data_IF_128223405677
#
_entry.id   IF_128223405677
#
_cell.length_a   1.000
_cell.length_b   1.000
_cell.length_c   1.000
_cell.angle_alpha   90.00
_cell.angle_beta   90.00
_cell.angle_gamma   90.00
#
_symmetry.space_group_name_H-M   'P 1'
#
loop_
_entity.id
_entity.type
_entity.pdbx_description
1 polymer ?
#
# COMPACT_ATOMS: atom_id res chain seq x y z
N UNK A 1 7.65 8.48 30.01
CA UNK A 1 6.52 8.07 29.27
C UNK A 1 5.71 8.43 27.72
N UNK A 2 6.60 9.20 27.21
CA UNK A 2 6.96 9.49 25.94
C UNK A 2 6.99 8.30 24.95
N UNK A 3 8.38 8.01 25.22
CA UNK A 3 9.09 6.87 24.28
C UNK A 3 8.18 5.52 23.95
N UNK A 4 7.48 5.12 25.18
CA UNK A 4 6.47 3.85 24.79
C UNK A 4 5.25 4.04 23.94
N UNK A 5 4.62 5.32 23.84
CA UNK A 5 3.54 5.62 23.15
C UNK A 5 4.43 5.96 21.48
N UNK A 6 5.78 6.40 21.11
CA UNK A 6 6.03 6.48 19.88
C UNK A 6 6.35 4.58 19.92
N UNK A 7 6.82 3.93 20.62
CA UNK A 7 7.43 2.31 20.15
C UNK A 7 6.09 1.72 19.71
N UNK A 8 5.01 1.85 20.58
CA UNK A 8 3.55 1.09 20.41
C UNK A 8 3.05 1.55 18.85
N UNK A 9 3.30 3.06 18.70
CA UNK A 9 2.99 3.48 17.47
C UNK A 9 3.60 3.45 16.52
N UNK A 10 4.79 2.42 15.93
CA UNK A 10 5.69 2.17 15.29
C UNK A 10 5.44 0.35 14.88
N UNK A 11 5.10 -0.18 16.31
CA UNK A 11 4.50 -1.81 16.08
C UNK A 11 2.83 -1.37 15.60
N UNK A 12 2.38 -0.48 15.81
CA UNK A 12 1.04 -0.92 14.89
C UNK A 12 1.04 -0.54 13.07
N UNK A 13 2.15 0.51 12.88
CA UNK A 13 2.78 0.70 11.60
C UNK A 13 3.38 -1.00 10.90
N UNK A 14 4.24 -1.44 11.45
CA UNK A 14 4.58 -2.95 10.96
C UNK A 14 3.31 -3.65 11.01
N UNK A 15 2.27 -3.95 12.07
CA UNK A 15 1.58 -4.84 12.02
C UNK A 15 0.66 -4.28 10.77
N UNK A 16 0.41 -3.16 10.12
CA UNK A 16 -0.44 -2.57 9.22
C UNK A 16 0.34 -3.42 7.72
N UNK A 17 1.65 -3.10 7.75
CA UNK A 17 2.14 -3.55 7.16
C UNK A 17 2.19 -5.15 6.69
N UNK A 18 1.70 -5.97 7.55
CA UNK A 18 1.58 -7.44 7.82
C UNK A 18 0.07 -7.80 7.15
N UNK A 19 -0.56 -6.92 7.47
CA UNK A 19 -2.14 -6.31 6.78
C UNK A 19 -2.50 -6.00 5.21
N UNK A 20 -1.47 -5.29 4.95
CA UNK A 20 -1.76 -4.87 3.77
C UNK A 20 -1.43 -5.63 2.50
N UNK A 21 -2.02 -6.03 1.38
CA UNK A 21 -2.10 -6.82 0.16
C UNK A 21 -1.26 -5.35 -0.48
N UNK A 22 -1.13 -4.75 -0.65
CA UNK A 22 -0.50 -3.60 -1.86
C UNK A 22 0.22 -2.80 -1.52
N UNK A 23 2.08 -2.56 -1.55
CA UNK A 23 3.12 -2.02 -1.04
C UNK A 23 3.54 -1.34 -1.89
N UNK A 24 3.57 -0.16 -1.49
CA UNK A 24 4.20 0.89 -2.28
C UNK A 24 5.62 1.49 -1.77
N UNK A 25 6.91 0.92 -2.53
CA UNK A 25 7.79 0.80 -2.18
C UNK A 25 8.36 2.10 -3.12
N UNK A 26 8.57 3.32 -2.03
CA UNK A 26 9.14 4.88 -2.68
C UNK A 26 10.74 4.97 -2.58
N UNK A 27 10.88 5.25 -3.37
CA UNK A 27 12.36 5.72 -3.96
C UNK A 27 13.00 7.06 -4.06
N UNK A 28 13.16 7.55 -2.64
CA UNK A 28 13.81 9.11 -2.30
C UNK A 28 14.81 9.43 -3.77
N UNK A 29 15.95 9.21 -3.52
CA UNK A 29 17.06 9.27 -4.11
C UNK A 29 17.95 8.27 -4.58
N UNK A 30 18.20 7.71 -6.24
CA UNK A 30 19.03 7.24 -6.26
C UNK A 30 20.46 7.24 -5.73
N UNK A 31 20.97 8.03 -5.71
CA UNK A 31 22.45 8.46 -5.29
C UNK A 31 22.88 7.57 -3.90
N UNK A 32 22.33 6.95 -3.26
CA UNK A 32 22.75 6.34 -2.15
C UNK A 32 23.16 4.70 -2.19
N UNK A 33 24.10 4.52 -2.09
CA UNK A 33 24.87 2.95 -2.19
C UNK A 33 24.15 2.02 -1.64
N UNK A 34 23.73 0.62 -2.72
CA UNK A 34 23.10 -0.34 -2.00
C UNK A 34 21.37 -0.05 -2.19
N UNK A 35 20.89 0.89 -2.88
CA UNK A 35 19.55 0.89 -3.23
C UNK A 35 19.04 0.18 -3.91
N UNK A 36 19.77 -0.94 -4.98
CA UNK A 36 19.20 -1.86 -6.19
C UNK A 36 18.96 -3.19 -5.55
N UNK A 37 19.86 -3.55 -4.47
CA UNK A 37 20.17 -4.38 -3.93
C UNK A 37 18.94 -4.26 -2.83
N UNK A 38 18.07 -3.25 -1.94
CA UNK A 38 17.49 -2.73 -1.42
C UNK A 38 16.37 -3.02 -1.33
N UNK A 39 15.88 -2.64 -2.99
CA UNK A 39 14.76 -2.72 -3.94
C UNK A 39 14.63 -4.18 -4.11
N UNK A 40 15.38 -5.05 -4.80
CA UNK A 40 15.35 -6.68 -4.83
C UNK A 40 15.03 -6.85 -3.56
N UNK A 41 15.51 -6.86 -2.44
CA UNK A 41 15.16 -7.50 -1.02
C UNK A 41 13.50 -7.05 -1.23
N UNK A 42 13.27 -6.18 -1.03
CA UNK A 42 11.63 -5.60 -0.48
C UNK A 42 11.17 -6.27 -1.66
N UNK A 43 11.43 -6.81 -3.13
CA UNK A 43 10.62 -7.44 -3.72
C UNK A 43 10.26 -9.08 -3.58
N UNK A 44 11.30 -9.09 -3.20
CA UNK A 44 11.41 -10.63 -2.63
C UNK A 44 10.78 -11.07 -1.46
N UNK A 45 10.57 -10.23 -0.47
CA UNK A 45 10.41 -10.18 0.53
C UNK A 45 8.58 -10.24 0.76
N UNK A 46 8.05 -9.12 -0.08
CA UNK A 46 6.72 -9.26 -0.98
C UNK A 46 6.30 -9.94 -1.41
N UNK A 47 6.50 -10.48 -2.36
CA UNK A 47 6.73 -11.54 -3.07
C UNK A 47 6.75 -13.25 -2.25
N UNK A 48 7.39 -13.14 -1.47
CA UNK A 48 7.38 -14.12 -0.43
C UNK A 48 6.03 -13.88 0.13
N UNK A 49 5.80 -12.87 0.52
CA UNK A 49 4.48 -13.03 1.58
C UNK A 49 3.26 -12.87 0.69
N UNK A 50 3.20 -13.07 -0.56
CA UNK A 50 1.99 -13.38 -1.51
C UNK A 50 1.33 -11.80 -1.69
N UNK A 51 2.73 -10.41 -1.59
CA UNK A 51 2.11 -9.20 -1.92
C UNK A 51 2.31 -8.46 -3.01
N UNK A 52 1.57 -7.63 -3.83
CA UNK A 52 1.81 -6.82 -4.68
C UNK A 52 2.71 -5.29 -4.59
N UNK A 53 3.86 -5.63 -5.60
CA UNK A 53 4.53 -3.99 -4.94
C UNK A 53 4.75 -3.21 -6.44
N UNK A 54 4.17 -2.06 -5.76
CA UNK A 54 4.34 -0.38 -6.83
C UNK A 54 5.67 -0.32 -6.23
N UNK A 55 6.93 0.15 -7.32
CA UNK A 55 8.16 0.74 -6.95
C UNK A 55 7.95 2.45 -7.73
N UNK A 56 8.18 3.37 -6.72
CA UNK A 56 7.42 4.74 -7.02
C UNK A 56 8.27 5.49 -6.71
N UNK A 57 9.24 6.41 -7.82
CA UNK A 57 10.43 7.54 -8.14
C UNK A 57 9.93 8.93 -7.43
N UNK A 58 10.60 8.97 -6.47
CA UNK A 58 9.78 10.30 -5.96
C UNK A 58 11.34 11.26 -5.42
N UNK A 59 11.29 12.47 -5.94
CA UNK A 59 12.86 13.27 -5.53
C UNK A 59 11.94 13.27 -3.59
N UNK A 60 11.95 14.87 -3.52
CA UNK A 60 11.10 14.72 -2.25
C UNK A 60 9.98 14.53 -1.69
N UNK A 61 9.19 13.95 -0.83
CA UNK A 61 8.27 12.87 -0.26
C UNK A 61 7.53 14.19 0.11
N UNK A 62 6.43 13.85 -0.36
CA UNK A 62 5.60 14.86 0.70
C UNK A 62 3.73 14.03 0.79
N UNK A 63 2.77 14.64 1.38
CA UNK A 63 1.46 14.56 1.33
C UNK A 63 0.63 14.17 0.30
N UNK A 64 0.65 15.16 -0.62
CA UNK A 64 -0.04 15.41 -2.31
C UNK A 64 0.63 14.21 -3.06
N UNK A 65 1.37 14.18 -3.24
CA UNK A 65 2.39 13.08 -3.91
C UNK A 65 2.26 11.29 -3.81
N UNK A 66 1.99 11.18 -2.40
CA UNK A 66 1.68 9.88 -1.53
C UNK A 66 0.02 9.72 -2.12
N UNK A 67 -0.52 10.59 -1.65
CA UNK A 67 -2.22 10.32 -1.80
C UNK A 67 -2.77 10.48 -2.90
N UNK A 68 -2.01 10.36 -4.24
CA UNK A 68 -2.13 10.14 -5.56
C UNK A 68 -2.45 8.32 -5.93
N UNK A 69 -1.60 8.27 -4.88
CA UNK A 69 -1.38 6.48 -5.13
C UNK A 69 -2.22 5.32 -3.66
N UNK A 70 -2.67 6.52 -3.02
CA UNK A 70 -3.19 5.97 -1.49
C UNK A 70 -4.64 5.20 -1.93
N UNK A 71 -5.42 5.39 -3.46
CA UNK A 71 -6.11 4.28 -3.44
C UNK A 71 -5.99 3.04 -3.88
N UNK A 72 -4.68 2.58 -4.28
CA UNK A 72 -4.07 1.46 -5.26
C UNK A 72 -2.95 0.85 -4.05
N UNK A 73 -2.59 2.03 -3.21
CA UNK A 73 -1.47 1.50 -1.87
C UNK A 73 -2.18 1.68 -0.61
N UNK A 74 -2.04 0.29 -0.15
CA UNK A 74 -2.14 0.06 1.63
C UNK A 74 -1.32 0.75 2.15
N UNK A 75 0.18 0.61 1.96
CA UNK A 75 1.23 1.48 3.19
C UNK A 75 2.20 1.24 2.30
N UNK A 76 2.95 2.51 2.72
CA UNK A 76 4.06 2.74 2.07
C UNK A 76 5.44 2.31 2.75
N UNK A 77 6.47 2.21 1.84
CA UNK A 77 7.53 2.23 2.60
C UNK A 77 8.43 2.68 1.56
N UNK A 78 9.30 3.34 2.39
CA UNK A 78 10.37 4.68 2.30
C UNK A 78 11.65 4.02 2.62
N UNK A 79 12.44 3.63 0.85
CA UNK A 79 13.88 4.03 0.98
C UNK A 79 14.52 4.83 0.48
N UNK A 80 15.08 5.39 1.78
CA UNK A 80 15.75 7.29 2.05
C UNK A 80 16.72 6.82 3.30
N UNK A 81 17.29 7.43 2.78
CA UNK A 81 18.62 7.85 4.08
C UNK A 81 18.11 7.40 5.68
N UNK A 82 18.92 6.92 6.50
CA UNK A 82 18.96 6.36 8.23
C UNK A 82 18.35 7.67 8.88
N UNK A 83 18.73 8.51 8.02
CA UNK A 83 18.39 9.92 9.35
C UNK A 83 16.79 10.69 8.60
N UNK A 84 16.34 9.93 7.72
CA UNK A 84 14.88 9.93 7.11
C UNK A 84 13.94 9.58 7.64
N UNK A 85 13.55 8.65 8.21
CA UNK A 85 12.89 7.72 8.69
C UNK A 85 12.23 8.07 9.82
N UNK A 86 12.46 9.48 10.27
CA UNK A 86 11.50 9.63 11.97
C UNK A 86 10.67 10.62 10.95
N UNK A 87 10.20 10.80 10.10
CA UNK A 87 9.14 11.48 9.47
C UNK A 87 7.57 11.68 10.89
N UNK A 88 7.06 12.50 10.55
CA UNK A 88 5.83 12.65 11.26
C UNK A 88 5.04 11.96 10.54
N UNK A 89 4.66 10.74 10.59
CA UNK A 89 3.73 10.22 9.83
C UNK A 89 2.20 10.39 10.08
N UNK A 90 1.97 11.30 10.96
CA UNK A 90 0.58 11.96 11.26
C UNK A 90 -0.35 12.46 10.01
N UNK A 91 0.48 12.96 9.06
CA UNK A 91 -0.49 13.81 8.26
C UNK A 91 -0.53 12.98 6.70
N UNK A 92 -0.08 11.49 6.76
CA UNK A 92 -0.40 10.93 5.73
C UNK A 92 -1.63 9.69 5.60
N UNK A 93 -2.10 9.89 4.65
CA UNK A 93 -3.54 8.96 5.40
C UNK A 93 -3.15 7.19 5.07
N UNK A 94 -1.97 7.01 4.33
CA UNK A 94 -1.49 5.84 4.30
C UNK A 94 -0.73 5.31 5.12
N UNK A 95 -0.59 4.48 6.26
CA UNK A 95 1.04 4.06 6.60
C UNK A 95 2.29 4.51 6.14
N UNK A 96 2.81 5.19 6.71
CA UNK A 96 4.36 5.23 5.99
C UNK A 96 5.48 4.46 6.93
N UNK A 97 6.41 3.62 6.34
CA UNK A 97 7.37 2.77 7.26
C UNK A 97 8.70 2.61 6.62
N UNK A 98 9.91 2.71 7.26
CA UNK A 98 11.32 2.20 7.18
C UNK A 98 11.32 0.85 6.52
N UNK A 99 12.40 0.82 5.59
CA UNK A 99 12.69 -0.46 5.16
C UNK A 99 12.71 -1.34 6.14
N UNK A 100 13.16 -0.67 7.37
CA UNK A 100 13.41 -1.91 8.94
C UNK A 100 12.23 -2.62 9.05
N UNK A 101 11.05 -1.48 9.18
CA UNK A 101 10.07 -1.98 9.83
C UNK A 101 8.82 -2.61 8.65
N UNK A 102 9.53 -2.63 7.52
CA UNK A 102 9.01 -3.46 5.85
C UNK A 102 10.11 -5.16 5.93
N UNK A 103 10.76 -4.96 6.97
CA UNK A 103 11.56 -6.12 7.27
C UNK A 103 10.81 -6.77 7.94
N UNK A 104 10.77 -6.14 9.27
CA UNK A 104 10.35 -7.12 10.60
C UNK A 104 9.19 -7.56 9.90
N UNK A 105 8.19 -7.22 9.20
CA UNK A 105 6.72 -7.28 8.80
C UNK A 105 6.67 -8.05 8.02
N UNK A 106 7.85 -8.33 6.92
CA UNK A 106 7.56 -9.48 6.02
C UNK A 106 8.26 -10.35 6.13
N UNK A 107 9.78 -10.44 6.95
CA UNK A 107 10.82 -11.88 7.17
C UNK A 107 10.38 -12.16 8.46
N UNK A 108 9.60 -13.58 8.10
CA UNK A 108 9.43 -14.37 9.30
C UNK A 108 10.70 -14.67 10.57
N UNK A 109 12.07 -14.87 9.56
CA UNK A 109 13.00 -14.93 10.34
C UNK A 109 13.42 -13.63 11.52
N UNK A 110 12.96 -12.47 10.89
CA UNK A 110 13.60 -11.08 11.92
C UNK A 110 12.30 -10.71 12.75
N UNK A 111 12.87 -11.70 14.17
CA UNK A 111 11.83 -10.89 15.44
C UNK A 111 12.68 -9.32 15.69
N UNK A 112 11.46 -8.80 16.02
CA UNK A 112 11.72 -6.99 16.66
C UNK A 112 12.21 -7.54 17.84
N UNK A 113 13.41 -6.92 17.98
CA UNK A 113 14.01 -7.78 19.21
C UNK A 113 14.92 -5.73 19.48
N UNK A 114 14.18 -5.79 20.71
CA UNK A 114 14.50 -4.49 21.03
C UNK A 114 16.00 -4.58 21.64
N UNK A 115 16.95 -5.69 21.52
CA UNK A 115 18.18 -5.41 22.46
C UNK A 115 19.25 -5.39 21.40
N UNK A 116 19.03 -6.10 19.70
CA UNK A 116 19.55 -5.67 18.87
C UNK A 116 19.72 -4.56 18.09
N UNK A 117 19.25 -3.25 18.43
CA UNK A 117 18.51 -1.93 18.41
C UNK A 117 18.20 -2.06 16.89
N UNK A 118 16.35 -0.85 16.96
CA UNK A 118 16.73 -0.46 16.03
C UNK A 118 17.62 0.39 15.27
N UNK A 119 18.00 -0.51 13.67
CA UNK A 119 18.23 0.23 12.67
C UNK A 119 17.91 0.77 11.57
N UNK A 120 18.26 2.76 11.13
CA UNK A 120 17.58 2.97 9.84
C UNK A 120 18.14 2.72 9.19
N UNK A 121 19.20 2.19 8.80
CA UNK A 121 20.26 1.37 8.01
C UNK A 121 20.18 0.46 7.64
N UNK A 122 19.34 0.30 6.29
CA UNK A 122 19.51 -1.24 5.44
C UNK A 122 20.18 -1.79 4.94
N UNK A 123 21.61 -1.23 4.77
CA UNK A 123 23.20 -1.60 4.56
C UNK A 123 23.07 -3.04 5.25
N UNK A 124 22.91 -2.59 6.37
CA UNK A 124 23.36 -3.50 7.83
C UNK A 124 23.07 -4.91 7.57
N UNK A 125 21.10 -4.94 6.58
CA UNK A 125 20.90 -6.30 6.83
C UNK A 125 20.06 -6.67 4.84
N UNK A 126 20.17 -6.14 4.57
CA UNK A 126 20.26 -6.24 2.96
C UNK A 126 20.89 -7.46 2.43
N UNK A 127 21.54 -7.86 2.76
CA UNK A 127 22.42 -9.35 2.56
C UNK A 127 21.55 -10.48 3.18
N UNK A 128 20.90 -10.40 4.23
CA UNK A 128 20.31 -11.44 5.20
C UNK A 128 19.89 -11.91 4.72
N UNK A 129 19.50 -13.52 5.00
CA UNK A 129 19.42 -14.69 4.07
C UNK A 129 17.82 -14.34 4.27
N UNK A 130 16.96 -14.65 3.43
CA UNK A 130 15.70 -14.54 3.20
C UNK A 130 14.77 -15.91 2.94
N UNK A 131 14.08 -16.30 4.14
CA UNK A 131 13.28 -17.98 4.37
C UNK A 131 12.82 -17.91 2.49
N UNK A 132 12.79 -18.79 1.82
CA UNK A 132 12.31 -19.44 0.79
C UNK A 132 11.10 -20.11 1.52
N UNK A 133 9.41 -19.70 0.85
CA UNK A 133 8.12 -19.74 1.14
C UNK A 133 8.28 -21.39 1.87
N UNK A 134 8.90 -22.52 1.83
CA UNK A 134 9.01 -23.98 2.30
C UNK A 134 9.23 -24.20 3.71
N UNK A 135 9.64 -23.26 4.62
CA UNK A 135 10.22 -23.69 5.62
C UNK A 135 8.96 -23.18 7.13
N UNK A 136 7.91 -23.02 7.06
CA UNK A 136 7.18 -22.91 8.31
C UNK A 136 6.72 -24.42 8.31
N UNK A 137 7.48 -24.89 9.59
CA UNK A 137 6.70 -26.24 10.23
C UNK A 137 5.69 -26.43 11.51
N UNK A 138 5.53 -24.86 11.31
CA UNK A 138 4.33 -24.37 12.45
C UNK A 138 2.91 -24.00 11.64
N UNK A 139 2.06 -24.58 11.61
CA UNK A 139 0.40 -24.54 11.46
C UNK A 139 -0.26 -23.51 12.25
N UNK A 140 0.36 -22.79 12.60
CA UNK A 140 -0.38 -21.58 13.93
C UNK A 140 -1.22 -20.58 12.40
N UNK A 141 -2.33 -20.31 12.81
CA UNK A 141 -3.22 -19.21 11.95
C UNK A 141 -2.25 -18.05 11.94
N UNK A 142 -2.01 -17.17 10.83
CA UNK A 142 -1.56 -15.83 11.05
C UNK A 142 -2.90 -15.14 11.78
N UNK A 143 -2.84 -14.71 12.21
CA UNK A 143 -3.46 -13.59 12.69
C UNK A 143 -3.45 -12.09 12.85
N UNK A 144 -3.99 -11.04 12.41
CA UNK A 144 -4.10 -9.56 12.36
C UNK A 144 -4.19 -9.76 14.25
N UNK A 145 -3.01 -8.64 14.62
CA UNK A 145 -2.87 -8.06 15.73
C UNK A 145 -3.98 -6.72 15.78
N UNK A 146 -4.41 -6.09 14.73
CA UNK A 146 -5.04 -5.12 14.97
C UNK A 146 -6.46 -5.08 14.32
N UNK A 147 -7.04 -6.21 13.42
CA UNK A 147 -7.85 -6.58 12.87
C UNK A 147 -8.77 -7.80 13.86
N UNK A 148 -8.21 -8.52 13.69
CA UNK A 148 -8.69 -9.94 14.14
C UNK A 148 -8.60 -11.02 13.05
N UNK A 149 -8.32 -10.38 12.00
CA UNK A 149 -8.31 -10.90 10.91
C UNK A 149 -8.03 -12.11 10.34
N UNK A 150 -7.91 -13.33 10.57
CA UNK A 150 -7.18 -14.56 9.74
C UNK A 150 -6.36 -13.98 8.38
N UNK A 151 -4.92 -14.08 7.94
CA UNK A 151 -4.31 -13.95 6.90
C UNK A 151 -3.86 -14.90 6.31
N UNK A 152 -4.37 -15.25 4.76
CA UNK A 152 -4.60 -16.40 4.25
C UNK A 152 -2.98 -15.68 3.49
N UNK A 153 -1.94 -16.11 3.46
CA UNK A 153 -0.76 -16.28 2.49
C UNK A 153 -1.35 -17.21 1.40
N UNK A 154 -0.97 -16.64 0.39
CA UNK A 154 -1.00 -17.53 -0.92
C UNK A 154 0.04 -18.34 -0.99
N UNK A 155 0.07 -19.66 -1.10
CA UNK A 155 0.95 -20.70 -1.25
C UNK A 155 0.60 -20.68 -3.10
N UNK A 156 1.99 -20.65 -3.83
CA UNK A 156 1.94 -21.17 -4.74
C UNK A 156 1.52 -22.50 -5.33
N UNK A 157 -0.06 -22.81 -5.76
CA UNK A 157 -0.21 -23.84 -5.56
C UNK A 157 0.87 -24.64 -6.95
N UNK A 158 0.85 -25.90 -6.30
CA UNK A 158 1.78 -26.64 -7.27
C UNK A 158 0.34 -27.94 -7.52
N UNK A 159 -0.01 -27.83 -8.89
CA UNK A 159 -1.17 -28.27 -9.41
C UNK A 159 -1.45 -29.80 -8.90
N UNK A 160 -2.84 -29.35 -8.14
CA UNK A 160 -3.72 -31.23 -7.97
C UNK A 160 -3.35 -32.08 -7.50
N UNK A 161 -4.86 -32.21 -6.04
CA UNK A 161 -5.35 -33.23 -5.92
C UNK A 161 -6.72 -33.04 -5.14
N UNK A 162 -7.94 -33.60 -6.27
CA UNK A 162 -9.28 -33.98 -6.14
C UNK A 162 -9.68 -34.14 -4.68
N UNK A 163 -10.52 -33.13 -4.12
CA UNK A 163 -10.98 -33.63 -3.37
C UNK A 163 -11.28 -32.93 -2.05
N UNK A 164 -10.54 -31.70 -2.33
CA UNK A 164 -10.36 -30.91 -0.88
C UNK A 164 -11.29 -29.58 -0.89
N UNK A 165 -12.29 -29.61 0.07
CA UNK A 165 -12.76 -28.03 -0.18
C UNK A 165 -12.02 -26.72 0.48
N UNK A 166 -11.94 -26.34 -0.64
CA UNK A 166 -11.03 -24.82 -0.60
C UNK A 166 -12.21 -24.09 -0.13
N UNK A 167 -11.88 -23.94 1.17
CA UNK A 167 -12.39 -22.73 2.05
C UNK A 167 -12.34 -21.16 0.90
N UNK A 168 -13.64 -20.51 0.79
CA UNK A 168 -13.90 -19.80 -0.32
C UNK A 168 -12.90 -18.69 -0.11
N UNK A 169 -12.11 -18.29 -1.53
CA UNK A 169 -11.75 -16.82 -1.36
C UNK A 169 -12.47 -15.70 -1.37
N UNK A 170 -12.53 -15.44 -0.13
CA UNK A 170 -13.30 -13.82 0.00
C UNK A 170 -13.10 -12.70 -1.24
N UNK A 171 -12.39 -12.90 -1.45
CA UNK A 171 -11.97 -11.83 -2.77
C UNK A 171 -11.96 -12.14 -4.38
N UNK A 172 -12.92 -11.64 -4.45
CA UNK A 172 -13.52 -11.38 -6.28
C UNK A 172 -12.68 -10.49 -6.58
N UNK A 173 -12.25 -10.23 -7.44
CA UNK A 173 -11.85 -9.04 -8.68
C UNK A 173 -12.50 -7.60 -8.28
N UNK A 174 -14.09 -7.54 -8.09
CA UNK A 174 -15.00 -6.99 -8.13
C UNK A 174 -15.09 -6.27 -6.82
N UNK A 175 -14.55 -6.42 -5.68
CA UNK A 175 -14.81 -6.02 -4.29
C UNK A 175 -13.55 -4.95 -4.15
N UNK A 176 -13.26 -4.67 -5.02
CA UNK A 176 -11.80 -3.94 -4.83
C UNK A 176 -12.33 -2.05 -6.08
N UNK A 177 -13.91 -2.60 -6.60
CA UNK A 177 -14.60 -1.19 -7.01
C UNK A 177 -14.91 -0.94 -5.69
N UNK A 178 -15.89 -1.76 -5.08
CA UNK A 178 -17.20 -1.62 -3.88
C UNK A 178 -16.76 -0.30 -2.81
N UNK A 179 -15.45 -0.57 -2.55
CA UNK A 179 -14.91 -0.07 -1.37
C UNK A 179 -14.51 1.67 -1.88
N UNK A 180 -14.91 1.66 -3.25
CA UNK A 180 -14.54 3.19 -3.81
C UNK A 180 -15.69 4.06 -3.32
N UNK A 181 -15.75 5.79 -2.74
CA UNK A 181 -16.87 6.01 -2.95
C UNK A 181 -17.10 6.94 -4.48
N UNK A 182 -16.27 6.49 -4.94
CA UNK A 182 -16.36 7.11 -6.35
C UNK A 182 -16.24 5.73 -7.57
N UNK A 183 -17.83 5.55 -8.28
CA UNK A 183 -18.16 4.32 -8.81
C UNK A 183 -17.97 4.33 -10.21
N UNK A 184 -17.45 5.33 -10.72
CA UNK A 184 -17.52 6.25 -11.83
C UNK A 184 -19.05 6.96 -12.41
N UNK A 185 -19.19 7.27 -13.56
CA UNK A 185 -20.21 7.63 -14.01
C UNK A 185 -21.83 6.41 -13.85
N UNK A 186 -22.53 6.58 -13.14
CA UNK A 186 -23.67 5.79 -13.29
C UNK A 186 -24.73 5.46 -15.02
N UNK A 187 -23.88 4.63 -15.42
CA UNK A 187 -24.51 4.37 -16.84
C UNK A 187 -26.04 3.95 -16.67
N UNK A 188 -26.92 3.93 -15.42
CA UNK A 188 -28.42 3.17 -15.29
C UNK A 188 -28.88 4.89 -15.45
N UNK A 189 -28.35 5.73 -15.20
CA UNK A 189 -28.90 6.77 -15.04
C UNK A 189 -29.61 7.86 -16.38
N UNK A 190 -29.54 6.60 -17.52
CA UNK A 190 -30.35 7.14 -18.64
C UNK A 190 -31.68 6.22 -18.57
N UNK A 191 -32.21 5.48 -17.87
CA UNK A 191 -33.28 5.12 -17.60
C UNK A 191 -34.44 5.23 -16.64
N UNK A 192 -33.91 6.54 -15.87
CA UNK A 192 -34.74 6.92 -14.91
C UNK A 192 -34.82 8.46 -15.67
N UNK A 193 -36.68 8.24 -16.31
CA UNK A 193 -37.25 9.27 -16.51
C UNK A 193 -37.24 10.58 -16.37
N UNK A 194 -36.43 11.26 -14.91
CA UNK A 194 -36.14 12.26 -13.99
C UNK A 194 -34.90 12.98 -14.63
N UNK A 195 -34.33 12.07 -15.29
CA UNK A 195 -32.97 12.94 -15.82
C UNK A 195 -32.69 13.39 -17.59
N UNK A 196 -34.39 13.47 -17.98
CA UNK A 196 -34.06 13.77 -19.28
C UNK A 196 -33.23 15.65 -19.84
N UNK A 197 -33.67 16.33 -18.68
CA UNK A 197 -33.50 17.79 -18.09
C UNK A 197 -32.10 17.69 -18.03
N UNK A 198 -31.21 16.71 -17.66
CA UNK A 198 -29.59 16.80 -17.45
C UNK A 198 -28.80 16.41 -18.26
N UNK A 199 -28.81 15.62 -19.40
CA UNK A 199 -28.81 14.86 -20.45
C UNK A 199 -29.21 15.84 -21.95
N UNK A 200 -29.67 16.40 -21.48
CA UNK A 200 -30.65 17.89 -22.60
C UNK A 200 -29.12 17.85 -23.56
N UNK A 201 -29.24 17.93 -24.82
CA UNK A 201 -28.05 18.42 -25.57
C UNK A 201 -28.70 19.97 -25.59
N UNK A 202 -27.87 20.96 -25.12
CA UNK A 202 -28.07 22.47 -25.35
C UNK A 202 -27.26 23.24 -26.07
N UNK A 203 -27.50 23.76 -26.95
CA UNK A 203 -26.55 24.68 -27.46
C UNK A 203 -25.63 25.32 -26.34
N UNK A 204 -24.16 25.37 -26.82
CA UNK A 204 -23.31 26.03 -26.07
C UNK A 204 -23.12 27.31 -26.10
N UNK A 205 -22.58 28.43 -25.13
CA UNK A 205 -22.41 29.77 -25.67
C UNK A 205 -21.49 29.94 -26.79
N UNK A 206 -21.72 31.18 -27.45
CA UNK A 206 -21.20 31.73 -28.72
C UNK A 206 -20.94 32.90 -28.43
N UNK A 207 -19.94 32.95 -29.28
CA UNK A 207 -19.03 34.42 -28.63
C UNK A 207 -17.57 34.42 -28.63
N UNK A 208 -16.93 35.44 -28.56
CA UNK A 208 -15.06 35.77 -28.29
C UNK A 208 -15.23 35.60 -27.01
N UNK A 209 -13.99 34.93 -25.98
CA UNK A 209 -13.41 35.03 -24.99
C UNK A 209 -13.67 36.35 -23.88
N UNK A 210 -13.26 37.80 -24.85
CA UNK A 210 -13.54 38.67 -24.59
C UNK A 210 -15.06 38.90 -23.93
N UNK A 211 -15.89 38.61 -24.26
CA UNK A 211 -17.43 38.67 -24.18
C UNK A 211 -18.46 37.82 -25.30
N UNK A 212 -18.95 36.89 -24.21
CA UNK A 212 -20.19 35.74 -25.23
C UNK A 212 -21.61 36.62 -25.11
N UNK A 213 -21.98 36.11 -26.01
CA UNK A 213 -23.47 36.72 -26.72
C UNK A 213 -24.38 36.89 -25.20
N UNK A 214 -24.12 36.13 -24.63
CA UNK A 214 -25.30 35.65 -23.81
C UNK A 214 -24.33 36.10 -22.18
N UNK A 215 -23.90 36.81 -21.67
CA UNK A 215 -22.60 37.62 -21.16
C UNK A 215 -23.84 38.84 -20.80
N UNK A 216 -24.23 38.90 -19.45
CA UNK A 216 -24.52 40.00 -18.99
C UNK A 216 -23.28 41.14 -18.81
N UNK A 217 -23.32 42.30 -19.95
CA UNK A 217 -22.98 43.12 -19.50
C UNK A 217 -22.86 44.11 -18.20
N UNK A 218 -21.95 44.62 -17.47
CA UNK A 218 -21.92 44.85 -16.78
C UNK A 218 -21.64 46.70 -16.60
#
# INVERSE_FOLDING_TARGET
>A
PSSWRGLRRRLFMVEKVRDANTIGLVVGTVAVAGHREAVNRVRALAKAAGKKVYVISVGKVNVAKLANFSADVDTFVLLSCPFGVLLDTSSFDKPVVSLFEAEIALNENKEWMAQAGWTSDYTQFVNDPTISLSTRTDDAPDVSLVSGRVRVRAVEEEEKTEGGVSTVALWEAGNYFEARSWRGLDDSVAENQECESSTAILEGRKGRAAGYENEQRK
#
